data_IF_433732463196
#
_entry.id   IF_433732463196
#
_cell.length_a   1.000
_cell.length_b   1.000
_cell.length_c   1.000
_cell.angle_alpha   90.00
_cell.angle_beta   90.00
_cell.angle_gamma   90.00
#
_symmetry.space_group_name_H-M   'P 1'
#
loop_
_entity.id
_entity.type
_entity.pdbx_description
1 polymer ?
#
# COMPACT_ATOMS: atom_id res chain seq x y z
N UNK A 1 15.22 -21.59 -19.55
CA UNK A 1 15.14 -20.91 -18.03
C UNK A 1 14.07 -21.56 -16.88
N UNK A 2 14.14 -21.68 -15.76
CA UNK A 2 13.69 -21.82 -14.63
C UNK A 2 12.95 -21.24 -14.10
N UNK A 3 11.89 -21.32 -13.32
CA UNK A 3 10.68 -20.60 -12.78
C UNK A 3 10.39 -21.12 -11.49
N UNK A 4 11.02 -20.23 -10.50
CA UNK A 4 10.28 -20.65 -9.14
C UNK A 4 9.16 -20.15 -8.57
N UNK A 5 7.99 -20.85 -7.69
CA UNK A 5 7.10 -20.29 -7.34
C UNK A 5 7.77 -19.07 -5.60
N UNK A 6 7.29 -19.27 -4.97
CA UNK A 6 7.66 -18.41 -3.69
C UNK A 6 8.75 -19.05 -2.99
N UNK A 7 9.83 -17.86 -3.19
CA UNK A 7 11.22 -18.71 -1.71
C UNK A 7 10.75 -19.30 -0.66
N UNK A 8 11.33 -20.46 -0.39
CA UNK A 8 10.95 -20.79 0.74
C UNK A 8 11.96 -22.54 0.96
N UNK A 9 11.79 -23.17 -0.23
CA UNK A 9 12.88 -24.77 -0.24
C UNK A 9 13.24 -24.53 -1.56
N UNK A 10 13.57 -23.44 -2.28
CA UNK A 10 13.78 -23.16 -3.48
C UNK A 10 15.80 -23.62 -3.57
N UNK A 11 16.40 -23.26 -2.22
CA UNK A 11 17.55 -23.64 -2.23
C UNK A 11 18.54 -24.96 -3.00
N UNK A 12 17.69 -25.69 -2.22
CA UNK A 12 17.97 -27.42 -3.37
C UNK A 12 17.82 -27.22 -4.65
N UNK A 13 17.06 -26.60 -5.16
CA UNK A 13 16.85 -26.42 -6.38
C UNK A 13 17.91 -25.66 -7.48
N UNK A 14 18.37 -24.58 -6.95
CA UNK A 14 19.47 -23.58 -7.36
C UNK A 14 20.60 -24.58 -7.25
N UNK A 15 20.80 -25.09 -6.35
CA UNK A 15 22.09 -26.05 -6.35
C UNK A 15 22.28 -26.83 -7.65
N UNK A 16 20.69 -27.44 -7.76
CA UNK A 16 20.82 -28.36 -8.93
C UNK A 16 21.51 -27.60 -10.26
N UNK A 17 20.39 -25.74 -10.36
CA UNK A 17 20.09 -25.43 -11.38
C UNK A 17 22.13 -25.29 -11.75
N UNK A 18 22.53 -24.65 -10.58
CA UNK A 18 24.26 -24.65 -10.69
C UNK A 18 24.91 -25.10 -11.08
N UNK A 19 24.92 -26.61 -11.09
CA UNK A 19 25.38 -27.85 -11.25
C UNK A 19 25.12 -28.19 -13.06
N UNK A 20 24.16 -27.62 -13.11
CA UNK A 20 23.56 -27.44 -14.70
C UNK A 20 24.00 -26.87 -15.51
N UNK A 21 24.48 -25.82 -14.56
CA UNK A 21 25.09 -24.30 -15.84
C UNK A 21 23.94 -23.76 -16.10
N UNK A 22 23.13 -23.45 -15.24
CA UNK A 22 21.81 -22.90 -16.18
C UNK A 22 22.23 -21.35 -15.07
N UNK A 23 22.16 -20.47 -15.23
CA UNK A 23 22.03 -19.16 -15.27
C UNK A 23 20.48 -17.99 -15.54
N UNK A 24 19.62 -18.74 -16.01
CA UNK A 24 18.27 -18.14 -15.99
C UNK A 24 17.26 -18.89 -15.24
N UNK A 25 17.76 -18.22 -14.11
CA UNK A 25 16.77 -18.40 -13.10
C UNK A 25 15.50 -17.05 -12.79
N UNK A 26 14.33 -16.90 -12.82
CA UNK A 26 13.02 -16.17 -12.47
C UNK A 26 12.53 -16.76 -11.15
N UNK A 27 12.15 -15.61 -9.88
CA UNK A 27 11.19 -15.81 -8.86
C UNK A 27 9.90 -15.36 -8.96
N UNK A 28 8.87 -15.93 -8.38
CA UNK A 28 7.71 -15.73 -8.68
C UNK A 28 7.42 -13.99 -7.81
N UNK A 29 8.28 -13.87 -7.11
CA UNK A 29 8.62 -12.44 -6.06
C UNK A 29 9.05 -11.52 -7.60
N UNK A 30 9.94 -11.41 -7.95
CA UNK A 30 10.31 -10.76 -9.37
C UNK A 30 9.10 -9.95 -9.91
N UNK A 31 7.99 -10.78 -10.00
CA UNK A 31 6.87 -10.21 -10.34
C UNK A 31 5.43 -9.81 -9.96
N UNK A 32 5.90 -10.59 -8.68
CA UNK A 32 4.11 -10.57 -7.68
C UNK A 32 4.80 -9.26 -6.79
N UNK A 33 5.72 -9.07 -6.14
CA UNK A 33 5.75 -8.31 -4.89
C UNK A 33 7.15 -6.87 -5.78
N UNK A 34 7.47 -7.13 -6.55
CA UNK A 34 8.66 -5.87 -6.48
C UNK A 34 8.33 -4.55 -6.50
N UNK A 35 6.68 -4.59 -7.43
CA UNK A 35 6.64 -2.97 -7.33
C UNK A 35 5.54 -2.20 -5.91
N UNK A 36 5.58 -3.55 -4.78
CA UNK A 36 5.01 -3.06 -3.50
C UNK A 36 6.56 -3.17 -2.30
N UNK A 37 7.64 -3.45 -2.97
CA UNK A 37 8.99 -3.47 -2.25
C UNK A 37 9.77 -2.54 -2.42
N UNK A 38 9.81 -1.89 -4.05
CA UNK A 38 10.18 -0.67 -4.02
C UNK A 38 9.31 -0.08 -4.23
N UNK A 39 8.25 0.72 -3.89
CA UNK A 39 7.52 1.69 -3.55
C UNK A 39 7.37 1.88 -1.96
N UNK A 40 7.65 0.43 -1.13
CA UNK A 40 7.98 0.74 0.53
C UNK A 40 9.69 1.32 0.85
N UNK A 41 10.82 0.60 -0.20
CA UNK A 41 11.80 1.16 0.04
C UNK A 41 11.89 2.74 0.01
N UNK A 42 11.16 3.29 -1.19
CA UNK A 42 11.35 4.48 -1.97
C UNK A 42 11.19 5.29 -0.82
N UNK A 43 10.20 5.29 0.16
CA UNK A 43 9.83 6.57 1.44
C UNK A 43 10.31 5.42 2.55
N UNK A 44 10.09 4.89 2.77
CA UNK A 44 10.78 4.11 4.24
C UNK A 44 12.09 3.57 4.32
N UNK A 45 12.72 3.29 3.33
CA UNK A 45 14.56 2.99 3.08
C UNK A 45 14.31 1.61 3.29
N UNK A 46 13.91 0.66 3.41
CA UNK A 46 13.43 -1.07 3.94
C UNK A 46 12.01 -1.27 2.65
N UNK A 47 11.70 -2.77 3.25
CA UNK A 47 11.01 -3.74 2.60
C UNK A 47 9.55 -3.66 3.38
N UNK A 48 8.43 -3.63 3.16
CA UNK A 48 8.07 -3.84 3.89
C UNK A 48 7.25 -4.41 5.67
N UNK A 49 6.87 -3.49 6.40
CA UNK A 49 6.54 -3.75 7.65
C UNK A 49 5.40 -4.96 7.73
N UNK A 50 5.36 -5.90 8.96
CA UNK A 50 4.49 -6.39 9.17
C UNK A 50 2.95 -5.54 10.08
N UNK A 51 1.99 -5.33 9.71
CA UNK A 51 1.04 -4.59 9.88
C UNK A 51 0.58 -4.87 11.76
N UNK A 52 0.69 -4.56 12.87
CA UNK A 52 -0.03 -4.72 14.10
C UNK A 52 -1.42 -4.63 13.98
N UNK A 53 -2.27 -5.78 13.56
CA UNK A 53 -3.51 -5.84 13.29
C UNK A 53 -4.55 -5.79 14.90
N UNK A 54 -3.77 -6.72 15.78
CA UNK A 54 -4.84 -6.94 17.17
C UNK A 54 -4.78 -5.45 17.57
N UNK A 55 -3.55 -4.80 17.93
CA UNK A 55 -3.95 -3.63 18.18
C UNK A 55 -4.54 -2.37 17.41
N UNK A 56 -4.70 -2.34 16.13
CA UNK A 56 -5.09 -1.15 15.19
C UNK A 56 -6.55 -0.79 15.52
N UNK A 57 -6.56 0.57 15.45
CA UNK A 57 -8.50 1.54 15.80
C UNK A 57 -8.94 1.05 14.38
N UNK A 58 -8.21 1.14 12.94
CA UNK A 58 -8.87 1.12 11.69
C UNK A 58 -8.35 0.10 10.58
N UNK A 59 -8.27 -1.01 10.41
CA UNK A 59 -7.73 -2.13 9.46
C UNK A 59 -8.16 -1.63 8.15
N UNK A 60 -7.48 -1.33 7.42
CA UNK A 60 -7.56 -0.57 6.19
C UNK A 60 -6.98 -2.16 5.19
N UNK A 61 -7.98 -3.53 4.36
CA UNK A 61 -7.47 -4.08 3.53
C UNK A 61 -7.88 -3.74 2.16
N UNK A 62 -6.28 -3.47 1.48
CA UNK A 62 -6.44 -3.09 -0.12
C UNK A 62 -6.44 -4.49 -0.94
N UNK A 63 -7.35 -4.83 -1.49
CA UNK A 63 -7.28 -5.88 -2.93
C UNK A 63 -6.63 -7.06 -1.72
N UNK A 64 -6.98 -7.43 -0.90
CA UNK A 64 -6.11 -8.18 0.01
C UNK A 64 -7.21 -9.86 0.77
N UNK A 65 -7.10 -10.66 0.38
CA UNK A 65 -8.14 -11.75 0.48
C UNK A 65 -7.39 -12.93 1.68
N UNK A 66 -7.12 -12.40 2.77
CA UNK A 66 -6.59 -13.08 4.08
C UNK A 66 -7.50 -14.09 4.31
N UNK A 67 -8.03 -14.31 4.15
CA UNK A 67 -9.20 -16.08 4.74
C UNK A 67 -8.91 -16.56 3.86
N UNK A 68 -8.56 -16.78 2.56
CA UNK A 68 -7.74 -17.76 2.15
C UNK A 68 -6.66 -18.37 2.00
N UNK A 69 -5.78 -17.41 3.11
CA UNK A 69 -4.15 -17.99 3.86
C UNK A 69 -3.34 -16.85 3.06
N UNK A 70 -3.83 -15.87 2.27
CA UNK A 70 -2.88 -15.07 1.66
C UNK A 70 -1.21 -14.29 2.75
N UNK A 71 -0.43 -14.76 2.19
CA UNK A 71 0.56 -14.73 3.12
C UNK A 71 0.92 -15.22 4.24
N UNK A 72 -0.04 -15.52 6.04
CA UNK A 72 -0.28 -16.12 6.71
C UNK A 72 -1.69 -16.41 6.99
N UNK A 73 -2.31 -17.47 7.57
CA UNK A 73 -2.99 -17.54 8.77
C UNK A 73 -2.93 -16.79 9.66
N UNK A 74 -2.30 -16.61 11.13
CA UNK A 74 -2.22 -15.90 11.32
C UNK A 74 -2.81 -14.10 11.27
N UNK A 75 -2.40 -13.89 10.14
CA UNK A 75 -2.95 -12.64 9.75
C UNK A 75 -4.96 -12.13 9.90
N UNK A 76 -5.44 -13.54 9.38
CA UNK A 76 -6.95 -13.43 9.24
C UNK A 76 -6.85 -13.46 11.48
N UNK A 77 -6.89 -13.86 12.04
CA UNK A 77 -6.95 -14.29 13.06
C UNK A 77 -6.58 -12.85 13.91
N UNK A 78 -5.74 -12.47 13.79
CA UNK A 78 -5.13 -10.98 14.45
C UNK A 78 -6.22 -9.80 14.02
N UNK A 79 -6.65 -9.77 12.95
CA UNK A 79 -7.88 -9.10 12.07
C UNK A 79 -8.83 -9.30 13.05
N UNK A 80 -9.37 -10.53 13.24
CA UNK A 80 -10.60 -10.76 13.90
C UNK A 80 -10.33 -10.43 15.59
N UNK A 81 -9.23 -10.17 16.21
CA UNK A 81 -8.88 -10.07 17.86
C UNK A 81 -9.04 -8.46 17.41
N UNK A 82 -8.43 -7.49 16.17
CA UNK A 82 -8.65 -6.41 16.36
C UNK A 82 -10.50 -5.87 16.14
N UNK A 83 -11.14 -6.72 15.45
CA UNK A 83 -11.87 -6.43 15.30
C UNK A 83 -13.18 -6.27 16.57
N UNK A 84 -12.73 -7.36 17.65
CA UNK A 84 -12.97 -7.67 18.84
C UNK A 84 -13.00 -6.76 19.89
N UNK A 85 -12.17 -6.51 19.71
CA UNK A 85 -11.19 -4.43 20.23
C UNK A 85 -11.73 -3.74 20.21
N UNK A 86 -12.84 -3.38 18.96
CA UNK A 86 -13.31 -2.38 18.30
C UNK A 86 -12.81 -1.80 16.92
N UNK A 87 -11.93 -2.38 16.78
CA UNK A 87 -11.04 -1.74 15.41
C UNK A 87 -12.46 -2.08 14.52
N UNK A 88 -12.06 -0.92 13.51
CA UNK A 88 -13.15 -1.08 11.92
C UNK A 88 -12.35 -1.29 11.14
N UNK A 89 -13.02 -2.32 10.37
CA UNK A 89 -12.31 -3.08 8.84
C UNK A 89 -12.69 -2.33 7.84
N UNK A 90 -12.27 -1.67 7.34
CA UNK A 90 -12.40 -1.40 5.79
C UNK A 90 -11.91 -2.27 4.72
N UNK A 91 -12.62 -2.97 4.04
CA UNK A 91 -12.30 -3.73 2.90
C UNK A 91 -12.36 -3.38 0.54
N UNK A 92 -11.57 -2.71 0.30
CA UNK A 92 -11.42 -2.84 -0.31
C UNK A 92 -11.42 -4.25 -1.88
N UNK A 93 -12.37 -3.95 -2.30
CA UNK A 93 -12.19 -5.44 -2.91
C UNK A 93 -13.04 -5.62 -4.24
N UNK A 94 -13.13 -5.46 -5.76
CA UNK A 94 -13.99 -5.40 -6.27
C UNK A 94 -15.32 -6.41 -6.15
N UNK A 95 -14.61 -7.71 -5.84
CA UNK A 95 -15.68 -8.61 -5.88
C UNK A 95 -15.79 -8.65 -3.91
N UNK A 96 -16.97 -8.90 -3.39
CA UNK A 96 -17.60 -9.15 -1.91
C UNK A 96 -17.03 -10.52 -1.82
N UNK A 97 -16.19 -11.19 -1.28
CA UNK A 97 -14.85 -11.97 -0.83
C UNK A 97 -15.42 -12.20 0.60
N UNK A 98 -14.79 -13.13 1.14
CA UNK A 98 -15.36 -13.63 2.06
C UNK A 98 -14.91 -12.40 3.39
N UNK A 99 -13.19 -12.32 2.99
CA UNK A 99 -13.13 -11.01 3.36
C UNK A 99 -13.43 -9.75 3.73
N UNK A 100 -14.03 -9.45 2.67
CA UNK A 100 -14.85 -8.46 2.49
C UNK A 100 -15.96 -8.69 3.06
N UNK A 101 -17.18 -9.64 3.12
CA UNK A 101 -17.95 -10.21 3.69
C UNK A 101 -17.97 -9.84 5.25
N UNK A 102 -17.35 -10.05 5.85
CA UNK A 102 -16.72 -9.89 7.47
C UNK A 102 -16.20 -8.62 7.85
N UNK A 103 -16.16 -7.24 6.78
CA UNK A 103 -15.56 -6.14 6.90
C UNK A 103 -16.92 -5.04 7.32
N UNK A 104 -16.54 -4.10 8.31
CA UNK A 104 -17.74 -3.15 8.70
C UNK A 104 -18.12 -2.18 7.39
N UNK A 105 -17.28 -2.17 6.48
CA UNK A 105 -17.16 -1.30 5.25
C UNK A 105 -16.70 -2.16 4.18
N UNK A 106 -17.30 -2.13 3.27
CA UNK A 106 -16.76 -2.95 1.83
C UNK A 106 -17.21 -1.62 0.77
N UNK A 107 -16.23 -1.07 0.03
CA UNK A 107 -15.56 -0.26 -0.78
C UNK A 107 -15.53 -1.77 -2.54
N UNK A 108 -16.20 -1.25 -3.41
CA UNK A 108 -16.11 -1.61 -4.69
C UNK A 108 -15.91 -1.33 -5.72
N UNK A 109 -14.52 -0.95 -5.98
CA UNK A 109 -13.83 0.11 -6.95
C UNK A 109 -14.03 -0.93 -8.17
N UNK A 110 -13.79 -0.37 -9.51
CA UNK A 110 -13.44 -1.02 -10.27
C UNK A 110 -12.11 -1.09 -10.52
N UNK A 111 -11.79 -2.14 -11.43
CA UNK A 111 -10.12 -3.21 -11.05
C UNK A 111 -9.54 -1.87 -11.62
N UNK A 112 -8.56 -0.95 -11.28
CA UNK A 112 -7.28 -0.10 -12.31
C UNK A 112 -8.24 1.03 -11.70
N UNK A 113 -8.90 1.41 -10.66
CA UNK A 113 -9.31 2.61 -10.28
C UNK A 113 -8.80 3.44 -8.88
N UNK A 114 -8.24 2.13 -7.96
CA UNK A 114 -7.96 2.40 -6.78
C UNK A 114 -6.84 3.94 -6.26
N UNK A 115 -6.43 3.68 -7.27
CA UNK A 115 -5.52 5.30 -7.37
C UNK A 115 -6.11 6.54 -7.17
N UNK A 116 -7.14 6.11 -8.11
CA UNK A 116 -8.26 7.24 -8.16
C UNK A 116 -8.75 7.53 -6.96
N UNK A 117 -9.29 6.46 -6.33
CA UNK A 117 -9.99 6.23 -4.29
C UNK A 117 -8.67 6.54 -3.83
N UNK A 118 -7.83 5.90 -3.70
CA UNK A 118 -6.83 7.02 -2.79
C UNK A 118 -6.42 8.42 -2.52
N UNK A 119 -6.36 8.66 -3.93
CA UNK A 119 -5.90 10.58 -4.40
C UNK A 119 -7.62 11.03 -3.74
N UNK A 120 -8.57 10.48 -3.92
CA UNK A 120 -9.50 11.31 -3.21
C UNK A 120 -9.82 11.08 -1.83
N UNK A 121 -9.33 10.29 -1.27
CA UNK A 121 -9.16 10.40 0.44
C UNK A 121 -7.98 11.06 0.87
N UNK A 122 -6.96 11.31 -0.04
CA UNK A 122 -5.77 12.24 0.42
C UNK A 122 -6.58 13.80 -0.05
N UNK A 123 -6.86 13.84 -0.75
CA UNK A 123 -7.85 15.11 -1.40
C UNK A 123 -8.46 15.72 0.14
N UNK A 124 -9.90 15.08 0.63
CA UNK A 124 -10.87 14.72 1.62
C UNK A 124 -9.96 15.09 2.79
N UNK A 125 -8.68 14.52 3.06
CA UNK A 125 -7.56 14.72 4.30
C UNK A 125 -7.18 16.13 3.95
N UNK A 126 -7.00 16.57 2.99
CA UNK A 126 -6.04 18.38 3.03
C UNK A 126 -7.27 19.09 3.10
N UNK A 127 -8.57 18.85 2.44
CA UNK A 127 -9.35 19.46 2.49
C UNK A 127 -10.41 19.65 3.67
N UNK A 128 -10.06 18.90 4.89
CA UNK A 128 -10.45 18.57 6.32
C UNK A 128 -9.24 19.19 7.17
N UNK A 129 -8.07 19.54 6.80
CA UNK A 129 -6.99 20.11 7.43
C UNK A 129 -6.74 19.00 8.29
N UNK A 130 -6.62 17.67 8.19
CA UNK A 130 -6.58 16.87 9.32
C UNK A 130 -5.24 16.13 9.21
N UNK A 131 -4.43 16.63 8.17
CA UNK A 131 -3.01 15.90 8.24
C UNK A 131 -2.02 16.10 9.06
N UNK A 132 -0.77 15.88 8.77
CA UNK A 132 0.46 16.19 9.90
C UNK A 132 0.92 16.95 9.47
N UNK A 133 1.15 18.56 9.28
CA UNK A 133 1.55 19.71 8.94
C UNK A 133 2.89 19.66 9.19
N UNK A 134 3.17 18.90 10.62
CA UNK A 134 4.67 19.34 11.09
C UNK A 134 5.45 18.40 10.23
N UNK A 135 5.05 16.99 10.39
CA UNK A 135 5.39 15.88 9.83
C UNK A 135 5.99 16.35 8.01
N UNK A 136 5.35 16.57 7.05
CA UNK A 136 5.04 16.93 6.20
C UNK A 136 5.94 18.01 5.95
N UNK A 137 5.85 18.87 6.61
CA UNK A 137 7.31 20.13 6.84
C UNK A 137 8.92 19.73 6.80
N UNK A 138 8.76 18.48 7.99
CA UNK A 138 10.47 18.01 8.46
C UNK A 138 10.86 16.97 7.59
N UNK A 139 9.96 16.08 7.01
CA UNK A 139 10.13 15.48 6.08
C UNK A 139 9.69 14.68 4.90
N UNK A 140 9.37 15.83 4.46
CA UNK A 140 8.95 15.55 2.94
C UNK A 140 9.46 16.92 2.30
N UNK A 141 10.43 16.28 1.22
CA UNK A 141 10.87 17.07 -0.12
C UNK A 141 9.43 17.87 -0.90
N UNK A 142 8.68 18.88 0.38
CA UNK A 142 7.69 19.80 -0.46
C UNK A 142 8.72 20.77 -1.43
N UNK A 143 9.60 21.24 -1.10
CA UNK A 143 10.23 22.64 -1.87
C UNK A 143 10.68 21.97 -3.09
N UNK A 144 11.25 21.00 -3.45
CA UNK A 144 11.17 20.29 -4.63
C UNK A 144 10.15 20.38 -5.47
N UNK A 145 8.93 19.42 -4.80
CA UNK A 145 7.80 19.31 -5.35
C UNK A 145 6.99 20.68 -5.73
N UNK A 146 7.07 21.83 -5.00
CA UNK A 146 6.60 22.52 -5.99
C UNK A 146 7.10 23.41 -6.35
N UNK A 147 8.07 23.82 -6.73
CA UNK A 147 9.17 24.12 -7.70
C UNK A 147 9.55 23.26 -9.01
N UNK A 148 8.99 22.14 -9.03
CA UNK A 148 8.84 21.19 -10.13
C UNK A 148 7.14 21.48 -10.60
N UNK A 149 6.28 21.49 -9.60
CA UNK A 149 5.33 20.88 -10.40
C UNK A 149 4.27 22.26 -10.51
N UNK A 150 4.79 23.79 -9.54
CA UNK A 150 4.03 24.98 -9.89
C UNK A 150 4.68 26.05 -9.22
N UNK A 151 6.43 26.43 -10.34
CA UNK A 151 7.02 27.50 -10.76
C UNK A 151 6.26 28.91 -10.67
N UNK A 152 5.50 28.88 -10.46
CA UNK A 152 3.95 30.34 -10.72
C UNK A 152 4.32 30.50 -9.19
N UNK A 153 4.85 29.63 -8.07
CA UNK A 153 3.98 29.91 -7.06
C UNK A 153 5.81 30.37 -6.08
N UNK A 154 5.82 31.41 -5.16
CA UNK A 154 7.04 31.01 -4.09
C UNK A 154 6.86 30.02 -3.53
N UNK A 155 7.84 29.31 -3.10
CA UNK A 155 8.18 28.04 -2.60
C UNK A 155 7.89 28.20 -0.61
N UNK A 156 6.77 28.89 -0.69
CA UNK A 156 6.29 28.76 1.19
C UNK A 156 5.06 27.64 1.06
N UNK A 157 5.32 27.05 2.56
CA UNK A 157 4.22 25.64 2.71
C UNK A 157 3.27 25.97 2.83
N UNK A 158 2.96 27.42 2.66
CA UNK A 158 1.66 27.93 2.91
C UNK A 158 0.94 27.71 1.16
N UNK A 159 1.76 27.62 -0.07
CA UNK A 159 1.82 27.75 -0.95
C UNK A 159 1.63 26.09 -1.73
N UNK A 160 1.93 25.31 -0.76
CA UNK A 160 1.99 23.30 -0.79
C UNK A 160 0.98 23.13 -0.91
N UNK A 161 -0.07 24.04 0.37
CA UNK A 161 -1.19 23.35 0.17
C UNK A 161 -2.44 23.56 -0.99
N UNK A 162 -2.35 24.98 -1.29
CA UNK A 162 -2.92 25.48 -2.57
C UNK A 162 -2.24 24.84 -3.43
N UNK A 163 -0.95 24.15 -3.92
CA UNK A 163 -0.85 23.34 -4.60
C UNK A 163 -1.08 22.59 -4.95
N UNK A 164 -1.27 21.45 -3.98
CA UNK A 164 -2.01 20.39 -3.20
C UNK A 164 -3.09 19.89 -3.58
N UNK A 165 -4.16 21.10 -3.17
CA UNK A 165 -5.42 21.19 -3.19
C UNK A 165 -5.50 21.21 -4.69
N UNK A 166 -4.75 21.89 -5.36
CA UNK A 166 -5.38 22.66 -6.77
C UNK A 166 -4.84 20.94 -7.98
N UNK A 167 -4.09 20.48 -7.64
CA UNK A 167 -3.01 19.01 -8.20
C UNK A 167 -4.88 18.17 -7.66
N UNK A 168 -4.99 17.65 -6.68
CA UNK A 168 -5.53 17.13 -6.34
C UNK A 168 -7.45 17.14 -6.37
N UNK A 169 -7.55 18.37 -7.41
CA UNK A 169 -8.83 18.78 -7.45
C UNK A 169 -9.94 18.25 -8.34
N UNK A 170 -9.48 17.21 -9.00
CA UNK A 170 -10.25 16.33 -9.81
C UNK A 170 -10.68 15.10 -9.42
N UNK A 171 -10.01 14.66 -8.56
CA UNK A 171 -10.35 13.14 -7.30
C UNK A 171 -11.64 13.58 -6.39
N UNK A 172 -12.88 13.43 -6.79
CA UNK A 172 -13.74 13.16 -6.01
C UNK A 172 -14.69 12.33 -5.40
N UNK A 173 -14.68 12.34 -4.29
CA UNK A 173 -15.43 10.94 -3.96
C UNK A 173 -16.74 10.22 -4.28
#
# INVERSE_FOLDING_TARGET
>A
MYHVGRPGDDSYMERVLHAWGIDGHNSHTNVCSSGARVGYATWMGFDRPSADFANAKVIFLISSHLEAGHYFNPHAQRIMDGQRRGATVICVDPRLSNTASQADHWLAPWPGTEAFMLLAMARLLLEAGTWDREFVRQWVNWETLLAETRPDLEPTFDNLEVALLDHYAEYTP
#
